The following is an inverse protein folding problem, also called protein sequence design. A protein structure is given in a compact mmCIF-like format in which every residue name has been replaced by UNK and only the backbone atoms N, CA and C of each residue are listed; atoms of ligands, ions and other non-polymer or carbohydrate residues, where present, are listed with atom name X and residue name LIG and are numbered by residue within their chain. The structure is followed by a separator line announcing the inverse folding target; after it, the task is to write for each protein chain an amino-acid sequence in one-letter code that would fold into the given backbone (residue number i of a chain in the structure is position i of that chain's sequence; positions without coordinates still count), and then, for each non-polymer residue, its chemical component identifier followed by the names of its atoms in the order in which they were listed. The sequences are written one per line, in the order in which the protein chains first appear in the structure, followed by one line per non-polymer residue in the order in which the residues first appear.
data_IF_618555722730
#
_entry.id   IF_618555722730
#
_cell.length_a   1.000
_cell.length_b   1.000
_cell.length_c   1.000
_cell.angle_alpha   90.00
_cell.angle_beta   90.00
_cell.angle_gamma   90.00
#
_symmetry.space_group_name_H-M   'P 1'
#
loop_
_entity.id
_entity.type
_entity.pdbx_description
1 polymer ?
#
# COMPACT_ATOMS: atom_id res chain seq x y z
N UNK A 1 30.73 -69.10 -21.27
CA UNK A 1 29.93 -68.20 -20.08
C UNK A 1 30.88 -66.93 -19.22
N UNK A 2 32.20 -67.14 -19.09
CA UNK A 2 32.71 -65.87 -18.28
C UNK A 2 33.10 -65.39 -19.13
N UNK A 3 33.38 -65.15 -20.60
CA UNK A 3 34.23 -64.19 -21.14
C UNK A 3 32.84 -63.00 -21.03
N UNK A 4 31.87 -63.23 -22.00
CA UNK A 4 30.52 -62.30 -21.82
C UNK A 4 30.12 -61.67 -20.32
N UNK A 5 30.76 -62.43 -19.06
CA UNK A 5 30.54 -61.83 -17.82
C UNK A 5 31.31 -60.72 -17.85
N UNK A 6 32.95 -60.88 -18.17
CA UNK A 6 33.71 -60.21 -18.33
C UNK A 6 33.44 -59.14 -19.33
N UNK A 7 32.98 -59.29 -20.13
CA UNK A 7 32.78 -57.97 -21.34
C UNK A 7 31.05 -57.44 -20.71
N UNK A 8 30.21 -57.82 -20.07
CA UNK A 8 29.42 -56.92 -19.63
C UNK A 8 30.34 -56.33 -18.57
N UNK A 9 31.05 -56.56 -17.28
CA UNK A 9 31.52 -55.44 -16.42
C UNK A 9 32.29 -54.73 -16.76
N UNK A 10 32.68 -54.51 -18.15
CA UNK A 10 33.95 -54.03 -18.45
C UNK A 10 33.14 -52.78 -19.33
N UNK A 11 31.90 -53.13 -19.68
CA UNK A 11 30.74 -51.86 -20.66
C UNK A 11 30.25 -51.58 -19.82
N UNK A 12 29.51 -51.81 -18.86
CA UNK A 12 29.74 -51.34 -17.51
C UNK A 12 30.05 -50.15 -16.45
N UNK A 13 31.34 -50.55 -16.07
CA UNK A 13 32.77 -49.90 -15.97
C UNK A 13 32.65 -48.31 -17.36
N UNK A 14 32.99 -48.52 -18.25
CA UNK A 14 33.27 -47.19 -19.17
C UNK A 14 31.70 -46.42 -19.29
N UNK A 15 30.36 -46.77 -19.34
CA UNK A 15 29.39 -46.44 -19.15
C UNK A 15 29.80 -45.51 -17.37
N UNK A 16 29.51 -46.46 -16.47
CA UNK A 16 30.14 -45.70 -15.13
C UNK A 16 30.87 -44.49 -15.17
N UNK A 17 31.99 -44.94 -15.94
CA UNK A 17 33.05 -43.89 -16.12
C UNK A 17 32.93 -42.36 -17.08
N UNK A 18 31.99 -42.76 -18.43
CA UNK A 18 31.59 -42.06 -19.16
C UNK A 18 30.58 -41.02 -17.67
N UNK A 19 29.31 -41.38 -17.06
CA UNK A 19 28.44 -40.64 -16.77
C UNK A 19 28.89 -40.16 -15.34
N UNK A 20 30.45 -40.35 -14.77
CA UNK A 20 30.99 -39.57 -13.87
C UNK A 20 31.49 -38.77 -14.49
N UNK A 21 32.13 -38.80 -15.63
CA UNK A 21 32.94 -37.70 -16.48
C UNK A 21 31.91 -36.29 -17.28
N UNK A 22 31.17 -37.15 -17.25
CA UNK A 22 29.54 -36.05 -17.64
C UNK A 22 28.93 -34.81 -16.62
N UNK A 23 29.27 -35.79 -15.37
CA UNK A 23 28.39 -35.33 -14.22
C UNK A 23 29.63 -34.22 -13.32
N UNK A 24 31.36 -34.65 -13.52
CA UNK A 24 31.90 -34.08 -13.58
C UNK A 24 32.24 -32.72 -13.93
N UNK A 25 32.13 -32.31 -15.38
CA UNK A 25 32.17 -31.84 -16.45
C UNK A 25 30.95 -31.19 -16.19
N UNK A 26 29.70 -31.38 -16.28
CA UNK A 26 28.87 -30.82 -15.31
C UNK A 26 28.76 -29.87 -14.52
N UNK A 27 29.10 -30.47 -12.83
CA UNK A 27 29.38 -29.84 -11.95
C UNK A 27 30.40 -28.80 -12.07
N UNK A 28 31.64 -29.04 -12.49
CA UNK A 28 33.04 -27.69 -12.60
C UNK A 28 32.05 -26.90 -13.80
N UNK A 29 31.22 -26.89 -15.00
CA UNK A 29 30.66 -25.77 -15.46
C UNK A 29 29.58 -25.21 -14.71
N UNK A 30 28.66 -25.42 -14.11
CA UNK A 30 28.00 -25.03 -12.98
C UNK A 30 28.47 -24.20 -11.96
N UNK A 31 29.99 -24.87 -11.09
CA UNK A 31 30.71 -24.15 -10.26
C UNK A 31 31.28 -22.78 -11.44
N UNK A 32 31.91 -22.73 -12.45
CA UNK A 32 32.31 -22.03 -13.26
C UNK A 32 31.18 -20.26 -13.30
N UNK A 33 30.17 -21.36 -13.58
CA UNK A 33 29.50 -20.15 -13.75
C UNK A 33 28.91 -19.44 -12.95
N UNK A 34 28.47 -20.25 -11.83
CA UNK A 34 27.79 -19.13 -10.71
C UNK A 34 29.43 -18.68 -9.67
N UNK A 35 30.24 -19.35 -9.93
CA UNK A 35 31.44 -18.35 -9.90
C UNK A 35 31.10 -16.56 -10.91
N UNK A 36 31.27 -16.76 -11.95
CA UNK A 36 30.51 -15.68 -12.68
C UNK A 36 29.65 -15.02 -12.14
N UNK A 37 28.51 -15.27 -11.68
CA UNK A 37 27.34 -14.55 -11.53
C UNK A 37 27.77 -13.94 -10.05
N UNK A 38 28.37 -14.71 -9.30
CA UNK A 38 28.57 -13.52 -7.57
C UNK A 38 30.02 -12.58 -8.45
N UNK A 39 30.89 -12.61 -9.47
CA UNK A 39 31.73 -11.57 -9.64
C UNK A 39 30.87 -10.23 -10.19
N UNK A 40 29.39 -10.49 -10.96
CA UNK A 40 28.62 -9.56 -11.65
C UNK A 40 27.92 -8.96 -10.55
N UNK A 41 27.54 -10.18 -9.25
CA UNK A 41 26.81 -9.22 -8.58
C UNK A 41 27.55 -8.01 -7.71
N UNK A 42 28.86 -8.08 -7.41
CA UNK A 42 30.02 -7.29 -6.64
C UNK A 42 29.74 -6.05 -7.52
N UNK A 43 30.19 -6.39 -8.67
CA UNK A 43 30.05 -5.10 -9.80
C UNK A 43 28.66 -4.22 -9.33
N UNK A 44 27.84 -4.90 -9.60
CA UNK A 44 26.54 -4.26 -8.96
C UNK A 44 26.60 -3.78 -8.10
N UNK A 45 26.67 -4.20 -7.10
CA UNK A 45 26.69 -3.74 -5.82
C UNK A 45 27.60 -2.21 -5.82
N UNK A 46 29.10 -2.49 -6.40
CA UNK A 46 29.63 -1.04 -6.79
C UNK A 46 28.73 -0.13 -7.53
N UNK A 47 27.96 -0.49 -8.65
CA UNK A 47 27.48 0.55 -9.45
C UNK A 47 26.12 0.85 -8.40
N UNK A 48 25.25 0.48 -7.13
CA UNK A 48 24.29 0.81 -6.59
C UNK A 48 24.83 1.88 -5.70
N UNK A 49 25.63 1.34 -4.98
CA UNK A 49 27.11 2.12 -4.23
C UNK A 49 27.22 4.11 -4.88
N UNK A 50 27.47 3.75 -5.83
CA UNK A 50 27.66 4.74 -6.68
C UNK A 50 26.78 5.64 -6.89
N UNK A 51 25.71 5.07 -7.43
CA UNK A 51 24.43 5.82 -7.73
C UNK A 51 24.17 6.59 -6.23
N UNK A 52 23.73 5.84 -5.30
CA UNK A 52 23.66 6.31 -3.73
C UNK A 52 24.45 7.70 -3.57
N UNK A 53 25.64 8.05 -4.23
CA UNK A 53 26.68 9.06 -3.50
C UNK A 53 26.17 9.86 -3.80
N UNK A 54 25.04 9.85 -5.23
CA UNK A 54 24.84 11.43 -5.85
C UNK A 54 23.60 12.13 -5.04
N UNK A 55 23.54 11.82 -3.88
CA UNK A 55 22.31 12.32 -3.29
C UNK A 55 21.02 12.37 -3.67
N UNK A 56 20.28 13.01 -2.81
CA UNK A 56 18.25 12.10 -2.88
C UNK A 56 17.87 13.14 -4.20
N UNK A 57 18.43 14.35 -4.85
CA UNK A 57 18.39 15.13 -5.96
C UNK A 57 18.59 14.24 -7.31
N UNK A 58 19.37 13.84 -7.27
CA UNK A 58 20.60 13.22 -8.56
C UNK A 58 20.78 11.80 -8.62
N UNK A 59 19.54 11.38 -8.17
CA UNK A 59 19.51 9.86 -7.46
C UNK A 59 18.18 9.53 -8.65
N UNK A 60 18.98 9.15 -9.50
CA UNK A 60 17.78 8.48 -10.73
C UNK A 60 17.88 7.34 -10.13
N UNK A 61 15.99 7.20 -10.11
CA UNK A 61 15.25 5.97 -9.02
C UNK A 61 15.14 4.89 -10.22
N UNK A 62 15.31 5.07 -11.70
CA UNK A 62 14.75 3.84 -12.60
C UNK A 62 16.09 3.21 -12.53
N UNK A 63 17.26 4.01 -12.79
CA UNK A 63 18.42 3.40 -12.60
C UNK A 63 19.09 2.36 -11.42
N UNK A 64 18.66 2.91 -10.51
CA UNK A 64 18.56 2.49 -9.27
C UNK A 64 17.71 1.12 -9.12
N UNK A 65 16.80 1.50 -9.82
CA UNK A 65 15.73 0.24 -10.10
C UNK A 65 15.93 -0.98 -10.56
N UNK A 66 16.33 -0.23 -12.05
CA UNK A 66 17.25 -1.37 -13.20
C UNK A 66 18.60 -2.34 -12.31
N UNK A 67 19.19 -2.06 -11.46
CA UNK A 67 20.70 -2.40 -11.27
C UNK A 67 20.05 -3.38 -10.15
N UNK A 68 19.18 -2.98 -8.84
CA UNK A 68 18.38 -3.80 -8.16
C UNK A 68 17.73 -5.21 -8.93
N UNK A 69 17.19 -4.53 -10.02
CA UNK A 69 16.32 -5.81 -10.59
C UNK A 69 17.60 -6.93 -11.37
N UNK A 70 18.65 -6.37 -11.99
CA UNK A 70 19.40 -7.36 -12.76
C UNK A 70 20.44 -8.12 -11.01
N UNK A 71 20.85 -7.97 -9.61
CA UNK A 71 20.82 -8.65 -8.87
C UNK A 71 20.33 -9.32 -8.29
N UNK A 72 18.97 -8.73 -8.40
CA UNK A 72 17.78 -10.05 -8.04
C UNK A 72 17.65 -11.62 -8.54
N UNK A 73 17.96 -10.99 -10.17
CA UNK A 73 17.74 -11.88 -11.13
C UNK A 73 19.35 -13.06 -10.82
N UNK A 74 20.35 -12.42 -10.77
CA UNK A 74 21.62 -12.95 -10.65
C UNK A 74 21.50 -13.86 -9.24
N UNK A 75 20.99 -13.75 -8.36
CA UNK A 75 20.35 -14.48 -7.20
C UNK A 75 19.37 -15.49 -7.53
N UNK A 76 18.37 -15.49 -7.76
CA UNK A 76 17.98 -16.46 -8.19
C UNK A 76 18.34 -17.39 -9.15
N UNK A 77 19.28 -17.16 -10.10
CA UNK A 77 19.99 -17.98 -10.90
C UNK A 77 21.01 -19.30 -10.45
N UNK A 78 21.64 -17.80 -9.57
CA UNK A 78 22.33 -18.54 -8.28
C UNK A 78 21.60 -19.78 -7.54
N UNK A 79 20.97 -19.40 -6.61
CA UNK A 79 19.98 -20.34 -5.86
C UNK A 79 19.50 -21.42 -6.87
N UNK A 80 18.92 -21.50 -8.04
CA UNK A 80 18.54 -22.41 -8.59
C UNK A 80 20.21 -23.50 -8.78
N UNK A 81 20.88 -23.02 -9.64
CA UNK A 81 22.65 -23.99 -9.45
C UNK A 81 23.11 -24.13 -8.60
N UNK A 82 22.59 -23.87 -7.33
CA UNK A 82 23.11 -24.33 -6.00
C UNK A 82 21.57 -25.58 -5.37
N UNK A 83 20.95 -25.31 -5.69
CA UNK A 83 19.64 -26.64 -4.79
C UNK A 83 19.52 -26.99 -5.80
N UNK A 84 19.69 -27.44 -7.71
CA UNK A 84 19.09 -27.92 -8.46
C UNK A 84 17.69 -27.57 -9.31
N UNK A 85 17.20 -27.37 -9.82
CA UNK A 85 16.02 -27.29 -10.59
C UNK A 85 15.36 -28.46 -10.80
N UNK A 86 14.21 -27.53 -9.62
CA UNK A 86 13.25 -29.17 -9.62
C UNK A 86 12.04 -29.27 -11.09
N UNK A 87 11.89 -30.61 -11.66
CA UNK A 87 11.31 -30.55 -12.52
C UNK A 87 9.82 -30.24 -12.56
N UNK A 88 9.56 -29.32 -14.10
CA UNK A 88 8.41 -28.70 -13.79
C UNK A 88 6.87 -29.63 -13.87
N UNK A 89 6.24 -29.41 -13.18
CA UNK A 89 4.87 -30.66 -13.21
C UNK A 89 4.15 -29.86 -14.74
N UNK A 90 2.92 -31.36 -15.40
CA UNK A 90 3.08 -31.00 -16.42
C UNK A 90 1.33 -30.23 -16.40
N UNK A 91 1.09 -29.87 -14.89
CA UNK A 91 -0.21 -29.05 -14.74
C UNK A 91 0.59 -27.52 -14.78
N UNK A 92 1.66 -27.35 -14.49
CA UNK A 92 2.30 -25.79 -14.20
C UNK A 92 2.99 -25.52 -15.32
N UNK A 93 3.32 -26.68 -16.52
CA UNK A 93 3.67 -26.31 -17.86
C UNK A 93 1.96 -25.87 -18.84
N UNK A 94 1.42 -26.85 -18.20
CA UNK A 94 -0.31 -26.67 -18.93
C UNK A 94 -0.34 -24.77 -19.04
N UNK A 95 0.01 -24.50 -17.60
CA UNK A 95 -0.60 -23.17 -16.98
C UNK A 95 0.71 -22.42 -17.71
N UNK A 96 1.95 -22.25 -17.71
CA UNK A 96 2.85 -21.18 -18.13
C UNK A 96 2.23 -21.03 -19.74
N UNK A 97 2.01 -21.98 -20.59
CA UNK A 97 1.85 -22.34 -22.09
C UNK A 97 0.65 -21.04 -22.39
N UNK A 98 -0.38 -21.29 -21.40
CA UNK A 98 -1.89 -20.98 -21.92
C UNK A 98 -1.63 -19.15 -21.11
N UNK A 99 -0.43 -18.98 -20.03
CA UNK A 99 -0.20 -17.68 -19.60
C UNK A 99 0.43 -16.89 -20.99
N UNK A 100 1.46 -17.94 -21.17
CA UNK A 100 2.36 -16.98 -22.01
C UNK A 100 1.58 -16.31 -23.50
N UNK A 101 0.75 -17.42 -24.04
CA UNK A 101 -0.63 -16.67 -25.02
C UNK A 101 -0.98 -15.82 -25.00
N UNK A 102 -1.57 -15.49 -23.31
CA UNK A 102 -2.63 -14.26 -23.16
C UNK A 102 -1.40 -13.02 -22.92
N UNK A 103 -0.14 -12.94 -22.74
CA UNK A 103 0.68 -12.15 -22.76
C UNK A 103 1.01 -11.70 -24.63
N UNK A 104 1.47 -12.80 -25.00
CA UNK A 104 1.27 -12.83 -26.46
C UNK A 104 0.50 -11.90 -27.44
N UNK A 105 -1.04 -12.31 -26.82
CA UNK A 105 -2.61 -11.71 -27.63
C UNK A 105 -2.14 -9.67 -26.87
N UNK A 106 -1.86 -9.63 -26.04
CA UNK A 106 -1.30 -8.14 -24.81
C UNK A 106 -0.08 -7.53 -25.65
N UNK A 107 0.70 -8.20 -25.89
CA UNK A 107 1.75 -7.63 -26.98
C UNK A 107 1.34 -6.83 -27.99
N UNK A 108 0.77 -8.17 -29.25
CA UNK A 108 -0.17 -7.74 -30.17
C UNK A 108 -1.01 -6.58 -30.11
N UNK A 109 -1.40 -6.31 -29.24
CA UNK A 109 -2.20 -5.39 -29.07
C UNK A 109 -1.89 -3.92 -28.76
N UNK A 110 -0.58 -3.94 -27.69
CA UNK A 110 0.07 -2.95 -27.59
C UNK A 110 0.97 -2.07 -28.85
N UNK A 111 1.36 -3.65 -29.40
CA UNK A 111 2.00 -3.12 -30.87
C UNK A 111 1.25 -2.15 -32.02
N UNK A 112 -0.23 -3.03 -32.10
CA UNK A 112 -1.52 -2.18 -32.68
C UNK A 112 -1.66 -1.07 -32.48
N UNK A 113 -1.16 -0.55 -31.10
CA UNK A 113 -1.79 0.59 -30.55
C UNK A 113 -0.59 1.65 -30.92
N UNK A 114 0.61 1.16 -30.71
CA UNK A 114 1.49 1.84 -31.18
C UNK A 114 1.86 2.14 -32.41
N UNK A 115 0.98 1.53 -33.11
CA UNK A 115 1.04 1.83 -34.89
C UNK A 115 0.19 2.58 -35.28
N UNK A 116 -1.08 2.98 -34.52
CA UNK A 116 -1.96 4.53 -34.46
C UNK A 116 -1.28 5.72 -34.95
N UNK A 117 -1.85 6.64 -35.59
CA UNK A 117 -1.36 7.89 -35.65
C UNK A 117 -1.68 9.20 -34.41
N UNK A 118 -2.28 7.97 -33.63
CA UNK A 118 -2.77 9.04 -32.24
C UNK A 118 -2.87 8.06 -31.03
N UNK A 119 -1.65 7.90 -30.07
CA UNK A 119 -1.04 6.98 -29.36
C UNK A 119 -1.33 7.67 -27.97
N UNK A 120 -2.51 6.47 -27.60
CA UNK A 120 -2.91 7.09 -25.94
C UNK A 120 -1.91 6.44 -25.01
N UNK A 121 -1.37 7.43 -23.93
CA UNK A 121 -0.85 6.70 -22.89
C UNK A 121 -1.58 6.01 -21.90
N UNK A 122 -2.43 6.31 -21.54
CA UNK A 122 -3.59 5.89 -20.56
C UNK A 122 -3.88 4.32 -21.21
N UNK A 123 -3.81 4.38 -22.49
CA UNK A 123 -4.67 3.09 -22.97
C UNK A 123 -3.28 2.08 -23.39
N UNK A 124 -2.23 2.39 -23.37
CA UNK A 124 -0.94 1.67 -23.32
C UNK A 124 -0.28 1.25 -22.03
N UNK A 125 -0.99 1.98 -21.56
CA UNK A 125 -0.48 1.83 -19.62
C UNK A 125 -1.33 0.88 -18.80
N UNK A 126 -2.83 0.59 -19.66
CA UNK A 126 -3.50 -0.16 -19.07
C UNK A 126 -3.43 -1.99 -19.90
N UNK A 127 -2.53 -1.53 -20.91
CA UNK A 127 -2.39 -2.98 -21.97
C UNK A 127 -0.66 -3.70 -20.95
N UNK A 128 -0.06 -2.39 -20.25
CA UNK A 128 0.69 -3.01 -19.94
C UNK A 128 0.93 -3.25 -18.49
N UNK A 129 -0.01 -2.90 -17.68
CA UNK A 129 -0.79 -3.43 -16.31
C UNK A 129 -1.11 -4.94 -16.37
N UNK A 130 -1.75 -4.98 -17.73
CA UNK A 130 -2.19 -6.81 -18.15
C UNK A 130 -1.35 -7.38 -17.84
N UNK A 131 -0.72 -7.34 -18.77
CA UNK A 131 1.24 -8.22 -19.31
C UNK A 131 1.74 -8.61 -17.95
N UNK A 132 1.71 -7.45 -17.20
CA UNK A 132 2.66 -7.72 -15.45
C UNK A 132 1.63 -8.37 -15.00
N UNK A 133 0.29 -8.39 -14.78
CA UNK A 133 -0.49 -9.59 -13.90
C UNK A 133 -0.14 -10.72 -14.38
N UNK A 134 -0.29 -10.99 -15.58
CA UNK A 134 -0.28 -11.99 -16.01
C UNK A 134 1.52 -13.29 -15.88
N UNK A 135 2.04 -12.15 -16.36
CA UNK A 135 3.52 -12.79 -15.91
C UNK A 135 3.98 -13.09 -14.35
N UNK A 136 3.48 -12.27 -13.87
CA UNK A 136 3.68 -12.08 -11.85
C UNK A 136 2.69 -13.09 -11.45
N UNK A 137 1.52 -13.83 -11.96
CA UNK A 137 0.86 -14.79 -11.87
C UNK A 137 1.62 -16.27 -12.27
N UNK A 138 2.50 -16.04 -13.65
CA UNK A 138 2.93 -17.54 -13.56
C UNK A 138 4.59 -17.18 -13.04
N UNK A 139 4.82 -16.29 -12.70
CA UNK A 139 5.97 -16.29 -11.59
C UNK A 139 5.80 -16.81 -10.04
N UNK A 140 4.72 -16.62 -9.61
CA UNK A 140 3.95 -16.81 -8.40
C UNK A 140 3.10 -18.12 -8.23
N UNK A 141 2.92 -18.42 -8.87
CA UNK A 141 1.87 -20.24 -9.18
C UNK A 141 2.52 -20.75 -9.46
N UNK A 142 4.19 -20.99 -10.09
CA UNK A 142 4.90 -22.40 -9.95
C UNK A 142 5.99 -22.15 -9.50
N UNK A 143 6.24 -21.17 -8.71
CA UNK A 143 7.40 -21.19 -7.84
C UNK A 143 7.29 -21.10 -6.54
N UNK A 144 6.94 -21.80 -5.26
CA UNK A 144 6.61 -22.04 -3.98
C UNK A 144 7.57 -21.68 -3.04
N UNK A 145 8.98 -20.99 -3.69
CA UNK A 145 10.07 -20.45 -3.07
C UNK A 145 9.93 -18.64 -3.15
N UNK A 146 9.15 -18.13 -3.94
CA UNK A 146 8.98 -16.63 -4.01
C UNK A 146 8.22 -16.00 -2.88
N UNK A 147 8.17 -16.66 -1.73
CA UNK A 147 7.50 -16.10 -0.19
C UNK A 147 9.01 -14.84 -0.15
N UNK A 148 9.98 -14.45 -1.33
CA UNK A 148 11.26 -13.13 -0.96
C UNK A 148 11.47 -12.64 -1.90
N UNK A 149 10.58 -12.70 -3.31
CA UNK A 149 10.62 -11.80 -4.30
C UNK A 149 9.56 -10.57 -4.35
N UNK A 150 8.83 -10.36 -3.63
CA UNK A 150 7.97 -9.19 -3.23
C UNK A 150 8.75 -8.40 -2.47
N UNK A 151 9.79 -7.90 -2.65
CA UNK A 151 10.89 -6.74 -1.90
C UNK A 151 10.67 -5.69 -3.11
N UNK A 152 10.71 -5.24 -4.04
CA UNK A 152 11.11 -4.18 -5.14
C UNK A 152 9.81 -4.43 -6.16
N UNK A 153 8.98 -4.97 -6.69
CA UNK A 153 7.59 -4.62 -6.54
C UNK A 153 7.46 -3.78 -6.12
N UNK A 154 7.04 -2.50 -6.66
CA UNK A 154 6.49 -1.26 -6.22
C UNK A 154 5.35 -1.33 -4.67
N UNK A 155 6.36 -1.08 -3.35
CA UNK A 155 5.74 -1.64 -2.27
C UNK A 155 3.78 -1.49 -2.30
N UNK A 156 3.17 -2.83 -2.74
CA UNK A 156 2.07 -2.64 -1.51
C UNK A 156 1.80 -3.39 -0.41
N UNK A 157 2.16 -2.02 0.17
CA UNK A 157 2.30 -1.98 1.62
C UNK A 157 2.27 -3.54 2.70
N UNK A 158 3.01 -4.65 2.44
CA UNK A 158 2.89 -5.65 3.46
C UNK A 158 2.94 -5.07 4.65
N UNK A 159 2.14 -4.55 5.69
CA UNK A 159 2.34 -4.24 7.05
C UNK A 159 3.87 -5.29 7.26
N UNK A 160 4.90 -4.17 8.00
CA UNK A 160 5.80 -5.14 8.49
C UNK A 160 5.26 -5.89 9.89
N UNK A 161 5.87 -6.31 10.60
CA UNK A 161 5.29 -6.83 11.94
C UNK A 161 4.88 -5.66 12.51
N UNK A 162 3.52 -5.83 12.86
CA UNK A 162 2.80 -4.39 13.50
C UNK A 162 3.59 -4.01 15.02
N UNK A 163 4.25 -3.27 14.46
CA UNK A 163 5.01 -2.62 15.62
C UNK A 163 3.62 -2.12 16.92
N UNK A 164 3.89 -2.37 18.20
CA UNK A 164 2.74 -2.61 19.18
C UNK A 164 2.31 -0.85 19.76
N UNK A 165 2.94 -0.08 18.74
CA UNK A 165 3.25 1.47 19.11
C UNK A 165 1.99 1.90 18.67
N UNK A 166 1.05 1.72 19.13
CA UNK A 166 -0.58 2.68 19.06
C UNK A 166 0.22 4.33 18.32
N UNK A 167 -0.17 4.99 17.17
CA UNK A 167 -0.31 6.49 17.86
C UNK A 167 -1.35 6.88 18.83
N UNK A 168 -0.80 7.19 19.66
CA UNK A 168 -1.42 8.02 20.56
C UNK A 168 -1.86 9.31 20.01
N UNK A 169 -0.74 9.89 19.60
CA UNK A 169 -1.15 11.43 19.34
C UNK A 169 -2.26 11.31 18.05
N UNK A 170 -2.33 10.20 17.32
CA UNK A 170 -3.36 10.38 16.19
C UNK A 170 -5.25 10.34 17.33
N UNK A 171 -4.89 9.37 18.12
CA UNK A 171 -5.81 9.10 18.59
C UNK A 171 -6.13 10.27 19.58
N UNK A 172 -5.55 10.51 20.69
CA UNK A 172 -5.52 11.87 21.34
C UNK A 172 -6.29 13.09 20.40
N UNK A 173 -5.76 13.25 19.37
CA UNK A 173 -5.98 14.37 18.40
C UNK A 173 -7.80 14.18 17.82
N UNK A 174 -8.01 13.32 17.39
CA UNK A 174 -9.51 12.87 16.83
C UNK A 174 -10.25 12.53 18.50
N UNK A 175 -9.85 12.03 19.50
CA UNK A 175 -10.92 11.98 20.34
C UNK A 175 -11.40 13.60 21.10
N UNK A 176 -9.89 14.32 21.35
CA UNK A 176 -10.57 15.77 21.53
C UNK A 176 -11.46 16.53 20.92
N UNK A 177 -11.07 16.43 18.54
CA UNK A 177 -11.82 16.62 18.28
C UNK A 177 -13.55 16.40 17.91
N UNK A 178 -13.74 14.84 18.32
CA UNK A 178 -14.64 14.34 18.67
C UNK A 178 -15.66 15.19 19.92
N UNK A 179 -15.05 14.93 20.83
CA UNK A 179 -15.85 16.21 22.21
C UNK A 179 -16.01 17.41 21.57
N UNK A 180 -14.99 18.00 21.14
CA UNK A 180 -15.62 19.66 20.59
C UNK A 180 -16.63 19.58 20.06
N UNK A 181 -16.68 18.24 19.01
CA UNK A 181 -18.24 18.77 17.72
C UNK A 181 -19.44 18.16 18.80
N UNK A 182 -19.13 16.77 19.83
CA UNK A 182 -20.18 16.16 20.35
C UNK A 182 -20.60 17.88 21.51
N UNK A 183 -20.19 18.62 21.91
CA UNK A 183 -20.43 19.46 22.88
C UNK A 183 -20.84 20.62 22.17
N UNK A 184 -20.41 21.32 20.74
CA UNK A 184 -20.99 21.99 19.75
C UNK A 184 -22.68 21.58 19.42
N UNK A 185 -22.85 20.61 18.99
CA UNK A 185 -24.02 19.46 18.74
C UNK A 185 -25.08 19.94 19.26
N UNK A 186 -24.55 19.28 20.93
CA UNK A 186 -25.41 19.61 21.69
C UNK A 186 -25.69 21.09 22.06
N UNK A 187 -24.80 22.03 22.38
CA UNK A 187 -25.05 23.78 22.32
C UNK A 187 -25.76 24.19 21.54
N UNK A 188 -25.69 23.94 20.36
CA UNK A 188 -26.23 24.01 18.59
C UNK A 188 -27.81 23.92 19.13
N UNK A 189 -27.97 22.76 19.30
CA UNK A 189 -29.04 22.04 19.29
C UNK A 189 -30.19 22.64 20.58
N UNK A 190 -29.45 23.12 21.82
CA UNK A 190 -30.14 24.08 22.34
C UNK A 190 -30.25 25.51 21.94
N UNK A 191 -29.66 26.02 21.31
CA UNK A 191 -29.80 27.29 20.95
C UNK A 191 -30.67 27.44 19.53
N UNK A 192 -31.04 25.99 18.56
CA UNK A 192 -32.22 26.26 17.45
C UNK A 192 -31.86 24.36 17.41
N UNK A 193 -32.73 23.97 17.43
CA UNK A 193 -32.71 23.05 17.13
C UNK A 193 -32.46 23.02 15.71
N UNK A 194 -33.12 23.36 14.36
CA UNK A 194 -32.51 23.43 13.01
C UNK A 194 -31.35 23.55 13.04
N UNK A 195 -29.94 24.73 13.64
CA UNK A 195 -29.10 24.29 13.67
C UNK A 195 -28.23 23.02 14.24
N UNK A 196 -28.74 22.39 15.51
CA UNK A 196 -28.66 21.51 15.82
C UNK A 196 -28.53 20.19 14.95
N UNK A 197 -29.41 19.97 14.02
CA UNK A 197 -29.89 19.22 12.97
C UNK A 197 -28.97 19.09 12.04
N UNK A 198 -28.25 20.48 11.46
CA UNK A 198 -27.36 20.58 10.35
C UNK A 198 -25.94 20.22 10.84
N UNK A 199 -25.70 20.36 11.95
CA UNK A 199 -24.59 20.25 12.87
C UNK A 199 -24.22 18.63 12.85
N UNK A 200 -25.70 17.90 13.37
CA UNK A 200 -25.28 16.72 13.50
C UNK A 200 -25.21 16.02 12.84
N UNK A 201 -25.82 16.37 11.14
CA UNK A 201 -25.49 15.66 10.15
C UNK A 201 -24.12 15.80 9.60
N UNK A 202 -23.29 17.15 9.49
CA UNK A 202 -22.27 17.37 9.43
C UNK A 202 -20.89 16.88 9.70
N UNK A 203 -21.44 16.55 11.71
CA UNK A 203 -20.47 15.72 11.75
C UNK A 203 -20.65 14.47 11.98
N UNK A 204 -21.83 13.96 11.35
CA UNK A 204 -21.82 12.23 11.40
C UNK A 204 -21.40 11.99 10.02
N UNK A 205 -20.95 13.09 9.22
CA UNK A 205 -20.36 12.68 7.81
C UNK A 205 -18.89 12.50 8.31
N UNK A 206 -18.38 13.35 8.53
CA UNK A 206 -17.18 14.12 9.35
C UNK A 206 -16.39 12.66 10.32
N UNK A 207 -17.45 12.45 10.97
CA UNK A 207 -16.62 11.21 11.91
C UNK A 207 -16.49 9.78 11.37
N UNK A 208 -17.78 9.56 10.26
CA UNK A 208 -17.88 8.64 9.63
C UNK A 208 -16.40 8.36 8.64
N UNK A 209 -15.75 9.33 7.85
CA UNK A 209 -14.28 9.97 7.59
C UNK A 209 -12.82 9.35 8.46
N UNK A 210 -13.38 10.37 9.32
CA UNK A 210 -12.43 9.91 10.61
C UNK A 210 -12.07 8.52 11.24
N UNK A 211 -13.27 7.91 11.33
CA UNK A 211 -13.62 6.53 11.82
C UNK A 211 -12.94 5.85 11.08
N UNK A 212 -12.98 6.00 9.57
CA UNK A 212 -12.43 4.92 8.64
C UNK A 212 -10.67 5.47 8.56
N UNK A 213 -10.32 6.55 8.53
CA UNK A 213 -9.10 6.80 8.68
C UNK A 213 -8.23 6.18 10.07
N UNK A 214 -8.86 6.51 11.28
CA UNK A 214 -8.33 5.73 12.24
C UNK A 214 -8.45 4.33 12.62
N UNK A 215 -9.57 3.97 12.00
CA UNK A 215 -9.41 2.37 11.88
C UNK A 215 -7.92 2.02 11.11
N UNK A 216 -8.01 2.22 10.05
CA UNK A 216 -7.53 2.00 8.98
C UNK A 216 -5.80 2.37 9.74
N UNK A 217 -5.77 3.39 10.13
CA UNK A 217 -4.17 4.06 10.92
C UNK A 217 -4.12 2.59 11.63
N UNK A 218 -4.80 2.47 12.90
CA UNK A 218 -4.72 1.54 14.21
C UNK A 218 -4.86 -0.06 13.62
N UNK A 219 -5.27 -0.68 12.23
CA UNK A 219 -5.20 -1.71 11.81
C UNK A 219 -3.99 -1.97 11.21
N UNK A 220 -2.99 -1.19 10.41
CA UNK A 220 -2.10 -1.34 10.08
C UNK A 220 -1.06 -1.63 11.08
N UNK A 221 -1.87 -1.45 12.83
CA UNK A 221 -0.34 -1.15 13.85
C UNK A 221 -1.40 -2.86 14.94
N UNK A 222 -1.83 -2.96 15.20
CA UNK A 222 -2.79 -3.62 15.68
C UNK A 222 -2.72 -5.34 15.31
N UNK A 223 -2.77 -6.11 15.69
CA UNK A 223 -2.49 -7.60 15.66
C UNK A 223 -4.16 -7.90 16.23
N UNK A 224 -4.25 -7.45 17.51
CA UNK A 224 -6.08 -7.87 18.33
C UNK A 224 -7.10 -7.51 17.64
N UNK A 225 -8.10 -7.85 17.36
CA UNK A 225 -9.35 -7.31 17.00
C UNK A 225 -9.86 -7.39 18.12
N UNK A 226 -9.76 -7.46 18.98
CA UNK A 226 -10.29 -6.91 20.49
C UNK A 226 -9.74 -5.82 20.93
N UNK A 227 -8.33 -4.90 20.78
CA UNK A 227 -8.00 -3.99 20.77
C UNK A 227 -8.00 -2.96 19.70
N UNK A 228 -8.02 -2.99 18.50
CA UNK A 228 -8.71 -2.54 17.50
C UNK A 228 -9.86 -1.57 17.61
N UNK A 229 -11.29 -2.58 18.47
CA UNK A 229 -12.41 -2.55 18.31
C UNK A 229 -12.25 -1.01 19.63
N UNK A 230 -11.58 -1.37 20.55
CA UNK A 230 -11.29 -0.55 22.05
C UNK A 230 -11.29 0.82 21.45
N UNK A 231 -9.55 1.03 20.88
CA UNK A 231 -9.10 2.14 20.44
C UNK A 231 -10.16 2.90 19.17
N UNK A 232 -10.57 1.95 18.30
CA UNK A 232 -11.75 3.11 16.89
C UNK A 232 -12.77 3.06 18.20
N UNK A 233 -13.41 2.30 18.96
CA UNK A 233 -14.61 3.32 19.60
C UNK A 233 -14.13 4.45 20.99
N UNK A 234 -12.78 4.36 20.91
CA UNK A 234 -12.84 5.88 22.06
C UNK A 234 -13.05 6.79 21.37
N UNK A 235 -12.72 7.26 20.15
CA UNK A 235 -13.34 9.12 19.74
C UNK A 235 -14.77 8.95 19.43
N UNK A 236 -15.60 7.70 19.59
CA UNK A 236 -17.25 8.03 19.35
C UNK A 236 -17.72 8.39 20.95
N UNK A 237 -17.14 7.64 21.96
CA UNK A 237 -17.24 7.56 23.20
C UNK A 237 -17.13 9.16 23.91
N UNK A 238 -16.25 9.62 23.05
CA UNK A 238 -15.72 11.32 23.37
C UNK A 238 -16.87 12.06 22.95
N UNK A 239 -17.24 11.67 21.81
CA UNK A 239 -18.47 12.49 21.15
C UNK A 239 -19.34 12.67 21.88
N UNK A 240 -19.79 11.46 21.98
CA UNK A 240 -21.04 10.96 23.12
C UNK A 240 -21.34 11.72 24.27
N UNK A 241 -20.32 11.91 25.00
CA UNK A 241 -19.89 12.45 26.28
C UNK A 241 -19.47 14.24 26.55
N UNK A 242 -19.26 14.92 24.87
CA UNK A 242 -19.64 15.93 24.87
C UNK A 242 -20.99 16.11 24.67
N UNK A 243 -21.65 15.38 24.15
CA UNK A 243 -23.22 15.90 23.79
C UNK A 243 -24.00 15.94 24.77
N UNK A 244 -23.69 14.55 25.39
CA UNK A 244 -24.37 14.65 27.23
C UNK A 244 -23.73 15.72 28.22
N UNK A 245 -22.53 15.88 28.32
CA UNK A 245 -22.20 17.65 28.48
C UNK A 245 -23.14 18.41 28.76
N UNK A 246 -22.98 19.23 27.45
CA UNK A 246 -23.59 20.12 26.61
C UNK A 246 -25.25 19.90 27.13
N UNK A 247 -25.67 18.78 26.98
CA UNK A 247 -27.18 18.62 27.30
C UNK A 247 -27.47 18.45 28.75
N UNK A 248 -26.85 18.27 29.74
CA UNK A 248 -26.54 18.33 31.31
C UNK A 248 -26.39 20.03 31.80
N UNK A 249 -25.33 20.50 30.79
CA UNK A 249 -25.07 22.23 31.30
C UNK A 249 -26.00 23.33 31.01
N UNK A 250 -26.26 22.89 29.71
CA UNK A 250 -27.00 23.93 28.52
C UNK A 250 -28.08 24.45 29.37
N UNK A 251 -29.18 24.15 30.39
CA UNK A 251 -30.17 24.77 30.61
C UNK A 251 -29.39 25.33 31.72
N UNK A 252 -28.69 25.52 32.31
CA UNK A 252 -28.43 25.91 33.58
C UNK A 252 -27.58 27.06 32.91
N UNK A 253 -26.55 26.72 31.80
CA UNK A 253 -26.21 27.98 31.10
C UNK A 253 -26.74 28.87 29.99
N UNK A 254 -28.06 28.37 29.45
CA UNK A 254 -28.99 29.40 28.93
C UNK A 254 -29.81 30.24 29.93
N UNK A 255 -29.81 30.47 31.28
CA UNK A 255 -30.55 31.14 32.43
C UNK A 255 -29.17 32.21 32.00
N UNK A 256 -28.03 32.21 31.49
CA UNK A 256 -26.68 33.68 31.48
C UNK A 256 -26.45 33.75 30.10
N UNK A 257 -27.24 34.08 29.33
CA UNK A 257 -27.05 34.37 27.27
C UNK A 257 -26.03 34.98 27.51
N UNK A 258 -25.18 35.81 28.04
CA UNK A 258 -23.98 36.16 27.74
C UNK A 258 -22.62 34.82 27.82
N UNK A 259 -22.73 34.11 28.93
CA UNK A 259 -21.92 32.96 29.06
C UNK A 259 -22.51 31.79 28.02
N UNK A 260 -23.91 31.56 27.79
CA UNK A 260 -24.01 30.42 26.54
C UNK A 260 -23.60 30.79 25.59
N UNK A 261 -23.44 32.22 24.91
CA UNK A 261 -22.98 33.04 23.50
C UNK A 261 -21.55 32.72 23.84
N UNK A 262 -20.88 33.12 25.20
CA UNK A 262 -19.81 32.97 25.19
C UNK A 262 -18.86 31.28 24.65
N UNK A 263 -19.57 29.86 25.20
CA UNK A 263 -19.44 28.67 24.88
C UNK A 263 -19.76 28.26 23.77
N UNK A 264 -20.61 28.78 23.29
CA UNK A 264 -20.71 28.63 21.63
C UNK A 264 -19.82 29.32 20.98
N UNK A 265 -19.36 30.45 20.67
CA UNK A 265 -18.69 30.87 20.13
C UNK A 265 -16.94 30.16 20.42
N UNK A 266 -16.64 30.11 21.65
CA UNK A 266 -15.18 29.34 22.05
C UNK A 266 -16.02 28.29 21.27
N UNK A 267 -16.91 27.25 20.84
CA UNK A 267 -16.76 26.24 20.33
C UNK A 267 -16.54 26.46 19.05
N UNK A 268 -16.85 27.11 18.46
CA UNK A 268 -16.96 27.65 16.75
C UNK A 268 -15.55 28.01 16.45
N UNK A 269 -14.95 28.71 17.23
CA UNK A 269 -13.71 29.52 17.36
C UNK A 269 -12.88 28.29 17.24
N UNK A 270 -13.00 27.31 18.34
CA UNK A 270 -11.91 25.86 18.33
C UNK A 270 -12.13 24.73 17.78
N UNK A 271 -13.60 24.54 17.04
CA UNK A 271 -13.79 23.67 15.74
C UNK A 271 -12.57 24.66 14.70
N UNK A 272 -13.25 25.41 14.35
CA UNK A 272 -11.96 26.09 13.32
C UNK A 272 -10.87 26.43 13.42
N UNK A 273 -10.18 26.20 14.20
CA UNK A 273 -8.95 26.16 14.59
C UNK A 273 -8.68 24.72 14.67
N UNK A 274 -9.34 23.70 14.88
CA UNK A 274 -8.75 22.46 14.97
C UNK A 274 -8.88 22.10 13.21
N UNK A 275 -9.87 22.24 12.55
CA UNK A 275 -9.93 21.63 11.35
C UNK A 275 -8.66 22.65 10.58
N UNK A 276 -8.14 23.68 10.95
CA UNK A 276 -7.26 24.55 9.96
C UNK A 276 -6.18 23.94 10.38
N UNK A 277 -5.98 23.95 11.26
CA UNK A 277 -4.49 22.88 11.65
C UNK A 277 -4.58 21.97 10.74
N UNK A 278 -5.23 20.91 10.79
CA UNK A 278 -5.47 19.53 10.10
C UNK A 278 -5.16 19.71 8.64
N UNK A 279 -6.07 20.80 8.08
CA UNK A 279 -6.28 21.22 6.76
C UNK A 279 -4.81 21.59 6.14
N UNK A 280 -4.30 22.54 7.53
CA UNK A 280 -3.08 23.85 6.90
C UNK A 280 -1.64 22.88 6.76
N UNK A 281 -1.80 21.36 7.96
CA UNK A 281 -0.81 20.65 7.81
C UNK A 281 -0.85 19.41 6.56
N UNK A 282 -1.88 19.17 6.69
CA UNK A 282 -2.10 18.14 5.05
C UNK A 282 -1.41 19.03 3.88
N UNK A 283 -2.04 20.22 3.99
CA UNK A 283 -1.44 21.06 2.36
C UNK A 283 -0.17 21.53 2.51
N UNK A 284 0.84 21.40 3.56
CA UNK A 284 1.77 21.33 3.72
C UNK A 284 2.47 20.17 3.13
N UNK A 285 2.57 19.17 3.31
CA UNK A 285 3.01 17.73 3.16
C UNK A 285 2.95 17.64 1.79
N UNK A 286 1.82 18.14 1.13
CA UNK A 286 1.06 17.52 -0.34
C UNK A 286 2.39 18.31 -0.93
N UNK A 287 3.33 17.40 -2.07
CA UNK A 287 4.07 18.24 -2.94
C UNK A 287 3.49 18.17 -4.12
N UNK A 288 2.44 17.74 -4.69
CA UNK A 288 2.14 17.88 -5.86
C UNK A 288 0.82 18.47 -6.23
N UNK A 289 1.19 19.09 -7.57
CA UNK A 289 0.17 20.43 -7.40
C UNK A 289 -1.27 19.72 -7.92
N UNK A 290 -1.17 18.59 -8.59
CA UNK A 290 -2.77 18.01 -8.99
C UNK A 290 -3.35 17.71 -7.73
N UNK A 291 -2.88 17.21 -6.54
CA UNK A 291 -3.11 16.39 -5.46
C UNK A 291 -3.85 18.34 -4.51
N UNK A 292 -3.77 19.29 -4.60
CA UNK A 292 -3.95 20.14 -4.04
C UNK A 292 -5.21 21.05 -4.88
N UNK A 293 -5.47 20.64 -6.05
CA UNK A 293 -6.85 21.00 -6.92
C UNK A 293 -8.01 19.81 -6.46
N UNK A 294 -7.89 18.61 -6.04
CA UNK A 294 -8.78 17.70 -5.31
C UNK A 294 -9.08 17.84 -4.08
N UNK A 295 -8.19 18.33 -3.07
CA UNK A 295 -8.48 19.31 -1.68
C UNK A 295 -8.92 20.06 -2.12
N UNK A 296 -8.93 21.10 -2.60
CA UNK A 296 -9.84 22.42 -2.75
C UNK A 296 -11.19 22.36 -3.37
N UNK A 297 -11.32 21.50 -4.23
CA UNK A 297 -12.42 20.83 -4.74
C UNK A 297 -13.54 19.97 -3.34
N UNK A 298 -12.84 19.63 -2.93
CA UNK A 298 -13.68 18.68 -1.59
C UNK A 298 -13.96 19.66 -0.40
N UNK A 299 -13.11 20.56 -0.17
CA UNK A 299 -13.41 21.69 0.93
C UNK A 299 -14.97 22.41 0.17
N UNK A 300 -14.61 23.25 -0.99
CA UNK A 300 -15.68 23.94 -1.44
C UNK A 300 -16.91 22.83 -1.43
N UNK A 301 -17.16 21.48 -1.72
CA UNK A 301 -18.05 20.64 -1.81
C UNK A 301 -18.32 20.11 -0.80
N UNK A 302 -17.98 19.99 0.25
CA UNK A 302 -18.31 20.13 1.39
C UNK A 302 -19.20 21.34 2.24
N UNK A 303 -18.32 22.78 2.19
CA UNK A 303 -19.23 24.00 2.62
C UNK A 303 -20.52 23.95 1.64
N UNK A 304 -20.65 23.86 0.48
CA UNK A 304 -21.84 23.78 -0.59
C UNK A 304 -22.65 22.78 -0.04
N UNK A 305 -22.64 21.63 0.51
CA UNK A 305 -23.52 20.37 0.95
C UNK A 305 -24.50 20.78 2.12
N UNK A 306 -23.40 21.92 3.03
CA UNK A 306 -23.89 21.98 4.30
C UNK A 306 -25.07 23.25 3.94
N UNK A 307 -25.00 24.31 3.27
CA UNK A 307 -25.35 25.21 3.29
C UNK A 307 -26.43 24.83 2.13
N UNK A 308 -26.76 23.65 1.49
CA UNK A 308 -27.37 22.99 0.96
C UNK A 308 -28.73 22.37 1.59
N UNK A 309 -28.01 22.05 2.72
CA UNK A 309 -28.44 21.26 3.74
C UNK A 309 -29.48 22.40 4.52
N UNK A 310 -29.03 23.12 4.55
CA UNK A 310 -29.54 24.11 5.34
C UNK A 310 -30.84 24.91 5.01
N UNK A 311 -30.51 25.12 3.66
CA UNK A 311 -31.60 25.69 2.65
C UNK A 311 -32.95 24.66 2.73
N UNK A 312 -32.48 23.35 2.53
CA UNK A 312 -33.54 22.02 2.20
C UNK A 312 -34.80 22.01 3.65
N UNK A 313 -33.67 22.26 4.81
CA UNK A 313 -34.50 22.05 6.17
C UNK A 313 -35.08 23.69 6.57
N UNK A 314 -35.04 24.48 5.75
CA UNK A 314 -35.71 26.15 5.26
C UNK A 314 -36.85 25.79 4.89
N UNK A 315 -37.44 25.00 4.06
CA UNK A 315 -38.72 24.84 3.29
C UNK A 315 -39.27 23.84 4.90
#
# INVERSE_FOLDING_TARGET
NVMKSWMARVSSRKMLQKGMLERIVSEKTVVHEAVRNVDQMKELSGRIRDILKGGADETSRDELDDEMSEMHMLVGVLRRQIRGAEPMTAAAHTQVVESIGRVDVALARLEEHFSQPAVSVDKADSVLEMIERELSHIITSNIDQVEKFRRWVAPTLKQGPKSEVIPWSLVIGVSVDCFVDGLLVGLTYLASQRAGYIMAFATSIESCFLGISLSSSVYNVTESRSRHLSISCLPVGTLLMGGVIAGMTGDALEKNEALFAGFITFAIVSLLFLVTQELLLTAHHITDEKALWYVNINLFLGAGMVMFLEQLLAE
#
